data_IF_962125528402
#
_entry.id   IF_962125528402
#
_cell.length_a   1.000
_cell.length_b   1.000
_cell.length_c   1.000
_cell.angle_alpha   90.00
_cell.angle_beta   90.00
_cell.angle_gamma   90.00
#
_symmetry.space_group_name_H-M   'P 1'
#
loop_
_entity.id
_entity.type
_entity.pdbx_description
1 polymer ?
#
# COMPACT_ATOMS: atom_id res chain seq x y z
N UNK A 1 6.61 16.63 22.69
CA UNK A 1 5.46 16.39 21.86
C UNK A 1 5.86 15.24 20.70
N UNK A 2 6.56 15.81 19.63
CA UNK A 2 7.13 15.14 18.03
C UNK A 2 8.13 14.44 19.08
N UNK A 3 9.17 14.66 19.65
CA UNK A 3 10.59 13.93 19.74
C UNK A 3 10.33 12.91 20.41
N UNK A 4 9.69 13.32 21.84
CA UNK A 4 8.76 11.83 22.54
C UNK A 4 8.47 11.30 21.78
N UNK A 5 7.58 11.15 20.80
CA UNK A 5 7.00 10.28 19.86
C UNK A 5 7.65 9.58 18.77
N UNK A 6 8.97 10.72 18.56
CA UNK A 6 9.89 9.62 17.54
C UNK A 6 10.76 8.82 18.30
N UNK A 7 10.81 9.47 19.46
CA UNK A 7 11.53 8.21 20.45
C UNK A 7 10.73 6.68 20.89
N UNK A 8 9.84 6.78 21.26
CA UNK A 8 8.80 6.11 21.43
C UNK A 8 9.11 5.27 19.80
N UNK A 9 8.52 5.13 18.82
CA UNK A 9 8.47 4.94 17.79
C UNK A 9 10.05 4.09 17.65
N UNK A 10 10.81 4.75 17.74
CA UNK A 10 12.51 4.30 17.44
C UNK A 10 12.66 3.13 18.53
N UNK A 11 12.25 3.19 19.68
CA UNK A 11 12.16 2.14 20.82
C UNK A 11 11.62 1.01 20.29
N UNK A 12 10.15 1.11 20.07
CA UNK A 12 9.79 0.03 19.31
C UNK A 12 9.51 -0.82 18.31
N UNK A 13 10.77 0.23 17.38
CA UNK A 13 10.95 -0.53 15.85
C UNK A 13 12.32 -1.56 16.43
N UNK A 14 13.21 -1.12 17.26
CA UNK A 14 14.40 -1.79 17.56
C UNK A 14 14.10 -3.02 18.47
N UNK A 15 12.52 -3.22 19.58
CA UNK A 15 12.48 -4.07 19.57
C UNK A 15 11.82 -5.05 19.19
N UNK A 16 10.85 -4.49 18.26
CA UNK A 16 10.23 -6.12 17.32
C UNK A 16 10.84 -6.28 16.30
N UNK A 17 11.88 -5.38 15.65
CA UNK A 17 12.46 -5.52 14.01
C UNK A 17 13.95 -5.60 14.18
N UNK A 18 14.64 -5.24 15.61
CA UNK A 18 15.73 -5.04 15.84
C UNK A 18 16.61 -3.78 14.90
N UNK A 19 15.85 -2.80 14.97
CA UNK A 19 16.26 -1.19 13.89
C UNK A 19 15.15 -0.86 14.19
N UNK A 20 15.90 0.76 14.57
CA UNK A 20 15.08 2.04 15.21
C UNK A 20 14.97 2.38 14.18
N UNK A 21 15.27 2.34 12.57
CA UNK A 21 15.67 3.56 12.03
C UNK A 21 14.05 3.76 11.53
N UNK A 22 13.84 5.17 11.11
CA UNK A 22 12.21 5.53 11.04
C UNK A 22 11.85 6.53 9.88
N UNK A 23 11.11 6.49 9.03
CA UNK A 23 10.76 7.38 7.51
C UNK A 23 9.78 8.25 8.55
N UNK A 24 9.94 9.59 8.20
CA UNK A 24 8.43 10.68 7.93
C UNK A 24 8.51 11.17 6.71
N UNK A 25 6.84 10.63 6.92
CA UNK A 25 5.91 11.09 5.60
C UNK A 25 4.89 12.07 5.89
N UNK A 26 4.91 12.57 4.66
CA UNK A 26 3.45 13.22 4.95
C UNK A 26 1.99 12.57 5.03
N UNK A 27 1.58 13.39 6.51
CA UNK A 27 -0.17 12.02 6.98
C UNK A 27 -0.95 12.78 5.94
N UNK A 28 -1.86 12.12 5.71
CA UNK A 28 -3.04 12.04 4.64
C UNK A 28 -3.62 12.10 5.60
N UNK A 29 -4.78 12.64 5.57
CA UNK A 29 -5.98 12.64 6.58
C UNK A 29 -7.15 12.04 5.83
N UNK A 30 -7.71 11.53 6.83
CA UNK A 30 -9.22 10.81 6.15
C UNK A 30 -8.82 9.47 5.01
N UNK A 31 -7.96 8.84 4.90
CA UNK A 31 -7.32 7.96 3.70
C UNK A 31 -8.01 6.95 3.66
N UNK A 32 -8.78 6.59 2.12
CA UNK A 32 -9.10 4.93 1.86
C UNK A 32 -7.62 4.64 1.83
N UNK A 33 -7.05 3.30 2.33
CA UNK A 33 -6.48 2.00 2.14
C UNK A 33 -7.13 1.31 0.44
N UNK A 34 -6.01 1.60 -0.56
CA UNK A 34 -6.58 1.08 -1.55
C UNK A 34 -5.52 0.22 -2.32
N UNK A 35 -5.31 -0.76 -2.39
CA UNK A 35 -4.28 -1.95 -3.02
C UNK A 35 -4.72 -2.48 -4.09
N UNK A 36 -3.55 -2.69 -4.62
CA UNK A 36 -3.42 -3.28 -6.48
C UNK A 36 -2.92 -4.48 -6.30
N UNK A 37 -3.74 -5.95 -6.43
CA UNK A 37 -2.94 -7.31 -6.72
C UNK A 37 -2.31 -7.01 -7.66
N UNK A 38 -0.82 -7.19 -7.93
CA UNK A 38 -0.17 -7.75 -9.18
C UNK A 38 0.53 -9.27 -9.57
N UNK A 39 0.43 -9.89 -10.77
CA UNK A 39 1.41 -10.89 -11.65
C UNK A 39 2.48 -10.23 -12.04
N UNK A 40 3.41 -11.37 -11.74
CA UNK A 40 4.41 -10.85 -13.03
C UNK A 40 5.14 -12.35 -12.90
N UNK A 41 5.45 -12.67 -13.85
CA UNK A 41 6.21 -14.09 -14.85
C UNK A 41 7.90 -13.57 -15.06
N UNK A 42 8.76 -14.51 -15.18
CA UNK A 42 9.73 -14.15 -15.45
C UNK A 42 10.74 -13.85 -17.30
N UNK A 43 9.06 -13.64 -17.80
CA UNK A 43 8.97 -13.45 -18.90
C UNK A 43 9.26 -11.80 -19.61
N UNK A 44 8.96 -11.04 -18.35
CA UNK A 44 8.74 -9.81 -18.63
C UNK A 44 6.73 -9.65 -18.04
N UNK A 45 6.35 -10.11 -18.32
CA UNK A 45 4.93 -9.44 -18.20
C UNK A 45 4.68 -9.16 -16.71
N UNK A 46 3.54 -8.16 -16.61
CA UNK A 46 2.93 -7.94 -15.73
C UNK A 46 1.72 -7.61 -15.32
N UNK A 47 0.76 -8.08 -15.09
CA UNK A 47 -0.79 -7.79 -15.15
C UNK A 47 -1.12 -7.50 -13.48
N UNK A 48 -2.33 -6.53 -13.18
CA UNK A 48 -2.88 -6.66 -12.53
C UNK A 48 -4.25 -7.35 -12.41
N UNK A 49 -4.67 -7.66 -10.76
CA UNK A 49 -6.12 -8.14 -10.27
C UNK A 49 -6.86 -7.38 -9.52
N UNK A 50 -6.91 -6.14 -10.82
CA UNK A 50 -7.84 -4.99 -10.14
C UNK A 50 -7.42 -4.84 -8.39
N UNK A 51 -8.17 -3.66 -8.19
CA UNK A 51 -7.74 -3.03 -6.23
C UNK A 51 -8.79 -3.94 -5.45
N UNK A 52 -8.13 -3.47 -4.08
CA UNK A 52 -9.36 -3.72 -2.91
C UNK A 52 -9.40 -2.98 -1.90
N UNK A 53 -10.45 -2.46 -1.73
CA UNK A 53 -10.15 -1.35 -0.50
C UNK A 53 -10.30 -1.94 1.43
N UNK A 54 -9.19 -1.80 1.89
CA UNK A 54 -9.20 -2.43 3.25
C UNK A 54 -8.99 -1.02 4.33
N UNK A 55 -9.49 -0.26 4.19
CA UNK A 55 -10.14 0.89 4.60
C UNK A 55 -10.52 0.92 5.93
N UNK A 56 -11.13 0.20 5.80
CA UNK A 56 -11.92 -1.08 7.62
C UNK A 56 -10.51 -1.50 8.31
N UNK A 57 -9.75 -0.26 9.21
CA UNK A 57 -8.95 -0.81 10.13
C UNK A 57 -8.74 -0.58 11.61
N UNK A 58 -8.50 -1.46 12.42
CA UNK A 58 -8.53 -1.15 14.23
C UNK A 58 -7.26 -0.85 14.26
N UNK A 59 -6.53 0.21 14.94
CA UNK A 59 -4.68 0.01 15.14
C UNK A 59 -4.22 -0.43 14.31
N UNK A 60 -4.20 0.42 12.54
CA UNK A 60 -3.49 -0.30 11.47
C UNK A 60 -3.56 -1.32 11.21
N UNK A 61 -4.36 -1.84 11.24
CA UNK A 61 -4.57 -3.37 11.24
C UNK A 61 -5.97 -3.87 10.18
N UNK A 62 -5.72 -4.46 9.28
CA UNK A 62 -6.88 -4.62 8.11
C UNK A 62 -8.11 -5.50 8.68
N UNK A 63 -9.06 -5.13 9.09
CA UNK A 63 -10.32 -6.13 9.68
C UNK A 63 -11.08 -6.40 8.46
N UNK A 64 -11.64 -5.79 7.56
CA UNK A 64 -12.53 -5.97 6.54
C UNK A 64 -12.03 -5.50 5.41
N UNK A 65 -12.36 -6.56 4.25
CA UNK A 65 -11.78 -5.84 3.37
C UNK A 65 -12.52 -6.31 1.96
N UNK A 66 -12.47 -5.26 0.85
CA UNK A 66 -13.88 -5.81 -0.48
C UNK A 66 -13.25 -5.41 -1.52
N UNK A 67 -13.40 -6.28 -2.38
CA UNK A 67 -13.15 -6.00 -4.16
C UNK A 67 -14.42 -6.25 -5.32
N UNK A 68 -14.49 -5.30 -6.04
CA UNK A 68 -13.94 -4.33 -6.01
C UNK A 68 -14.15 -3.16 -5.13
N UNK A 69 -13.26 -2.03 -4.70
CA UNK A 69 -14.07 -0.81 -4.05
C UNK A 69 -15.19 0.03 -4.75
N UNK A 70 -15.95 0.12 -4.24
CA UNK A 70 -17.01 1.55 -4.44
C UNK A 70 -16.60 2.90 -4.45
N UNK A 71 -15.19 2.94 -3.71
CA UNK A 71 -15.43 4.37 -3.66
C UNK A 71 -14.36 4.67 -5.32
N UNK A 72 -13.60 3.84 -5.72
CA UNK A 72 -12.40 3.89 -6.63
C UNK A 72 -13.79 3.90 -8.43
N UNK A 73 -13.49 5.28 -8.84
CA UNK A 73 -14.09 5.36 -9.80
C UNK A 73 -13.43 4.49 -11.11
N UNK A 74 -13.84 4.24 -12.37
CA UNK A 74 -12.86 3.91 -13.65
C UNK A 74 -12.27 4.61 -13.82
N UNK A 75 -11.61 6.20 -14.23
CA UNK A 75 -11.12 6.76 -14.25
C UNK A 75 -9.65 6.56 -13.31
N UNK A 76 -10.20 6.24 -11.90
CA UNK A 76 -8.97 6.03 -10.69
C UNK A 76 -7.96 4.92 -10.25
N UNK A 77 -8.90 4.34 -10.71
CA UNK A 77 -8.73 2.58 -11.14
C UNK A 77 -7.90 2.37 -12.06
N UNK A 78 -8.00 2.62 -13.51
CA UNK A 78 -6.94 2.47 -14.13
C UNK A 78 -5.68 3.37 -13.84
N UNK A 79 -5.67 4.54 -13.36
CA UNK A 79 -4.67 5.21 -13.08
C UNK A 79 -3.79 4.43 -11.82
N UNK A 80 -4.35 3.77 -10.86
CA UNK A 80 -3.99 3.38 -9.53
C UNK A 80 -3.84 1.85 -10.63
N UNK A 81 -3.75 1.05 -10.74
CA UNK A 81 -3.79 -0.03 -11.69
C UNK A 81 -2.60 -0.35 -12.61
N UNK A 82 -2.51 0.84 -12.92
CA UNK A 82 -1.43 1.41 -14.33
C UNK A 82 0.05 1.47 -13.47
N UNK A 83 -0.02 2.23 -12.19
CA UNK A 83 0.82 2.73 -11.74
C UNK A 83 1.19 1.70 -10.77
N UNK A 84 0.42 0.84 -10.24
CA UNK A 84 0.77 -0.63 -9.86
C UNK A 84 1.88 -1.68 -10.64
N UNK A 85 1.27 -1.47 -11.91
CA UNK A 85 1.81 -2.57 -12.47
C UNK A 85 3.49 -1.56 -12.94
N UNK A 86 3.05 -0.34 -13.21
CA UNK A 86 4.42 0.00 -13.45
C UNK A 86 5.45 -0.04 -12.11
N UNK A 87 4.81 0.08 -10.86
CA UNK A 87 6.24 -0.50 -9.83
C UNK A 87 7.17 -1.79 -10.24
N UNK A 88 5.46 -2.83 -10.27
CA UNK A 88 6.39 -4.27 -10.45
C UNK A 88 7.44 -4.10 -11.51
N UNK A 89 7.12 -3.96 -12.50
CA UNK A 89 7.94 -3.45 -14.19
C UNK A 89 9.27 -2.99 -13.73
N UNK A 90 9.18 -1.84 -13.18
CA UNK A 90 10.43 -1.34 -12.76
C UNK A 90 11.46 -1.54 -11.71
N UNK A 91 11.23 -2.53 -10.55
CA UNK A 91 12.04 -3.66 -10.14
C UNK A 91 12.28 -4.93 -10.69
N UNK A 92 11.51 -5.19 -11.86
CA UNK A 92 11.71 -6.84 -12.13
C UNK A 92 11.12 -7.82 -11.36
N UNK A 93 10.20 -7.15 -11.29
CA UNK A 93 9.66 -7.64 -9.91
C UNK A 93 8.98 -9.55 -10.35
N UNK A 94 8.68 -10.72 -9.90
CA UNK A 94 8.33 -12.00 -10.12
C UNK A 94 7.18 -12.41 -9.23
N UNK A 95 6.29 -13.40 -9.32
CA UNK A 95 5.36 -13.88 -8.41
C UNK A 95 4.37 -12.65 -8.16
N UNK A 96 3.73 -13.29 -6.80
CA UNK A 96 2.28 -12.31 -6.93
C UNK A 96 3.01 -11.50 -5.33
N UNK A 97 2.35 -10.06 -6.04
CA UNK A 97 2.78 -8.78 -4.84
C UNK A 97 1.35 -8.34 -4.70
N UNK A 98 1.45 -7.06 -3.76
CA UNK A 98 0.49 -5.97 -3.58
C UNK A 98 1.10 -4.70 -3.47
N UNK A 99 0.52 -3.58 -4.23
CA UNK A 99 0.97 -2.25 -4.19
C UNK A 99 0.42 -1.75 -3.53
N UNK A 100 0.42 -1.11 -2.44
CA UNK A 100 0.01 -0.04 -1.35
C UNK A 100 -0.58 0.96 -1.48
N UNK A 101 -1.27 2.22 -1.64
CA UNK A 101 -1.68 2.90 -1.77
C UNK A 101 -2.76 3.92 -0.67
N UNK A 102 -2.63 4.82 -0.13
CA UNK A 102 -3.67 5.97 0.70
C UNK A 102 -4.15 6.68 -0.64
N UNK A 103 -5.20 6.76 -0.62
CA UNK A 103 -6.40 7.61 -1.71
C UNK A 103 -6.82 8.73 -0.43
N UNK A 104 -6.69 10.30 -1.04
CA UNK A 104 -7.10 10.96 -0.10
C UNK A 104 -9.11 11.60 -0.44
N UNK A 105 -9.67 12.44 0.32
CA UNK A 105 -10.95 12.63 -0.38
C UNK A 105 -10.74 13.12 -1.81
N UNK A 106 -9.76 13.86 -2.41
CA UNK A 106 -9.53 14.46 -3.49
C UNK A 106 -9.35 13.93 -4.63
N UNK A 107 -9.64 12.40 -4.14
CA UNK A 107 -8.86 11.16 -5.17
C UNK A 107 -8.05 11.26 -5.66
N UNK A 108 -6.64 11.77 -5.03
CA UNK A 108 -5.18 11.80 -5.20
C UNK A 108 -4.79 10.66 -4.26
N UNK A 109 -3.94 9.81 -5.18
CA UNK A 109 -2.94 8.51 -4.28
C UNK A 109 -1.86 8.99 -4.30
N UNK A 110 -1.44 8.07 -3.13
CA UNK A 110 0.36 8.28 -2.80
C UNK A 110 0.54 6.58 -2.76
N UNK A 111 1.70 6.32 -3.26
CA UNK A 111 2.64 5.01 -2.77
C UNK A 111 2.65 4.84 -1.48
N UNK A 112 2.29 3.88 -0.47
CA UNK A 112 2.64 3.33 0.23
C UNK A 112 3.39 2.63 0.73
N UNK A 113 3.06 0.96 0.56
CA UNK A 113 3.84 -0.14 0.60
C UNK A 113 3.77 -1.52 -0.79
N UNK A 114 4.99 -1.63 -0.76
CA UNK A 114 4.93 -3.09 -1.71
C UNK A 114 5.16 -4.45 -0.59
N UNK A 115 4.02 -5.15 -0.38
CA UNK A 115 3.69 -6.73 0.28
C UNK A 115 4.38 -7.41 -1.21
N UNK A 116 5.87 -7.59 -1.06
CA UNK A 116 6.20 -8.79 -2.05
C UNK A 116 6.07 -10.58 -2.02
N UNK A 117 4.78 -10.82 -1.86
CA UNK A 117 4.33 -11.98 -1.01
C UNK A 117 2.64 -11.56 -1.30
N UNK A 118 2.05 -12.75 -1.38
CA UNK A 118 0.59 -13.14 -1.29
C UNK A 118 0.18 -12.55 0.12
N UNK A 119 -1.61 -12.06 0.34
CA UNK A 119 -2.08 -11.42 1.13
C UNK A 119 -3.34 -12.77 2.05
N UNK A 120 -3.27 -11.85 3.16
CA UNK A 120 -4.42 -12.79 3.57
C UNK A 120 -5.81 -12.91 3.14
#
# INVERSE_FOLDING_TARGET
>A
AFADALQAAQREGAAAFGDGRVLLERYVAHPRHIEVQILADQHGNTLHLFERECSLQRRQQKVWEEAPSVFVTDDLRERITAAAVAAGKAVGYTNAGTVEFLVGPDREFHFMEMNTRLQV
#
